data_IF_278382277826
#
_entry.id   IF_278382277826
#
_cell.length_a   1.000
_cell.length_b   1.000
_cell.length_c   1.000
_cell.angle_alpha   90.00
_cell.angle_beta   90.00
_cell.angle_gamma   90.00
#
_symmetry.space_group_name_H-M   'P 1'
#
loop_
_entity.id
_entity.type
_entity.pdbx_description
1 polymer ?
#
# COMPACT_ATOMS: atom_id res chain seq x y z
N UNK A 1 -12.85 -4.76 -0.89
CA UNK A 1 -11.90 -3.94 -0.10
C UNK A 1 -13.06 -3.02 0.94
N UNK A 2 -13.64 -2.02 0.33
CA UNK A 2 -14.66 -1.67 1.26
C UNK A 2 -15.75 -2.23 2.30
N UNK A 3 -16.07 -2.99 1.89
CA UNK A 3 -16.92 -4.48 2.79
C UNK A 3 -15.69 -4.86 3.95
N UNK A 4 -15.06 -5.03 3.60
CA UNK A 4 -14.08 -5.33 4.55
C UNK A 4 -13.87 -4.30 5.67
N UNK A 5 -13.43 -3.38 5.30
CA UNK A 5 -13.19 -2.14 6.51
C UNK A 5 -14.32 -1.61 6.68
N UNK A 6 -15.88 -1.56 6.30
CA UNK A 6 -17.05 -1.78 6.90
C UNK A 6 -16.71 -2.66 8.19
N UNK A 7 -16.45 -4.20 8.12
CA UNK A 7 -16.45 -4.33 9.22
C UNK A 7 -15.34 -4.61 10.16
N UNK A 8 -14.39 -3.98 9.39
CA UNK A 8 -13.27 -3.05 10.61
C UNK A 8 -13.57 -2.25 11.05
N UNK A 9 -14.27 -1.33 10.52
CA UNK A 9 -14.76 -0.41 11.65
C UNK A 9 -15.31 -0.37 12.54
N UNK A 10 -16.56 -1.32 12.43
CA UNK A 10 -17.35 -2.30 13.41
C UNK A 10 -16.46 -2.58 14.49
N UNK A 11 -15.67 -3.61 13.96
CA UNK A 11 -15.07 -4.20 15.08
C UNK A 11 -14.08 -3.11 16.10
N UNK A 12 -13.57 -1.95 16.03
CA UNK A 12 -12.83 -1.18 16.42
C UNK A 12 -13.60 -0.85 17.48
N UNK A 13 -15.47 -0.58 17.42
CA UNK A 13 -16.12 -0.14 18.54
C UNK A 13 -16.69 -1.34 19.55
N UNK A 14 -16.15 -2.39 19.15
CA UNK A 14 -16.87 -3.64 19.66
C UNK A 14 -15.83 -4.57 20.31
N UNK A 15 -14.47 -4.41 19.89
CA UNK A 15 -13.15 -5.17 20.38
C UNK A 15 -12.67 -4.30 21.15
N UNK A 16 -11.65 -5.37 22.36
CA UNK A 16 -10.86 -4.55 23.33
C UNK A 16 -9.78 -4.54 22.74
N UNK A 17 -9.16 -5.01 21.33
CA UNK A 17 -7.78 -4.58 20.79
C UNK A 17 -7.76 -2.93 19.98
N UNK A 18 -6.85 -2.50 20.02
CA UNK A 18 -6.70 -1.34 19.28
C UNK A 18 -6.91 -2.15 17.52
N UNK A 19 -7.26 -1.57 16.85
CA UNK A 19 -7.30 -1.50 15.51
C UNK A 19 -6.99 -0.56 14.84
N UNK A 20 -5.93 -0.84 13.80
CA UNK A 20 -5.62 0.73 12.99
C UNK A 20 -5.85 -0.07 11.36
N UNK A 21 -6.76 0.35 10.73
CA UNK A 21 -7.54 0.27 9.43
C UNK A 21 -6.38 0.66 8.46
N UNK A 22 -6.00 -0.40 7.61
CA UNK A 22 -5.18 -0.12 6.61
C UNK A 22 -6.27 -0.54 4.88
N UNK A 23 -6.29 0.32 4.19
CA UNK A 23 -6.53 0.33 2.70
C UNK A 23 -6.12 -0.54 1.96
N UNK A 24 -5.76 -1.73 1.13
CA UNK A 24 -5.40 -2.85 0.21
C UNK A 24 -5.77 -2.69 -0.64
N UNK A 25 -6.11 -2.14 -1.50
CA UNK A 25 -7.39 -2.76 -2.53
C UNK A 25 -6.16 -2.64 -3.63
N UNK A 26 -4.88 -2.02 -3.63
CA UNK A 26 -3.91 -2.44 -4.55
C UNK A 26 -2.95 -3.50 -3.95
N UNK A 27 -3.85 -4.61 -3.76
CA UNK A 27 -3.08 -5.79 -3.34
C UNK A 27 -2.87 -6.76 -5.00
N UNK A 28 -3.91 -7.01 -5.29
CA UNK A 28 -3.95 -7.34 -6.89
C UNK A 28 -5.14 -7.25 -7.54
N UNK A 29 -4.73 -7.35 -8.90
CA UNK A 29 -5.96 -7.17 -10.15
C UNK A 29 -6.67 -8.04 -10.01
N UNK A 30 -8.66 -7.99 -9.46
CA UNK A 30 -9.61 -8.50 -10.28
C UNK A 30 -9.59 -9.39 -11.09
N UNK A 31 -10.11 -10.69 -11.78
CA UNK A 31 -10.04 -11.53 -12.82
C UNK A 31 -10.60 -10.21 -13.87
N UNK A 32 -11.57 -9.67 -13.91
CA UNK A 32 -12.43 -8.88 -14.73
C UNK A 32 -11.32 -7.53 -15.29
N UNK A 33 -10.38 -7.50 -14.36
CA UNK A 33 -9.60 -6.11 -14.53
C UNK A 33 -8.29 -6.55 -15.34
N UNK A 34 -7.90 -7.53 -14.97
CA UNK A 34 -6.34 -8.12 -16.08
C UNK A 34 -6.23 -7.26 -16.81
N UNK A 35 -7.11 -7.37 -18.04
CA UNK A 35 -6.74 -6.87 -19.32
C UNK A 35 -7.15 -5.64 -19.75
N UNK A 36 -7.49 -4.63 -18.18
CA UNK A 36 -7.51 -3.64 -18.26
C UNK A 36 -7.32 -2.73 -17.22
N UNK A 37 -6.14 -2.90 -16.37
CA UNK A 37 -5.22 -2.37 -15.43
C UNK A 37 -5.53 -0.91 -15.03
N UNK A 38 -5.41 -0.38 -15.88
CA UNK A 38 -5.55 1.21 -16.11
C UNK A 38 -7.04 1.53 -14.83
N UNK A 39 -8.00 1.02 -15.70
CA UNK A 39 -9.25 1.01 -15.19
C UNK A 39 -9.66 0.53 -13.56
N UNK A 40 -9.03 -0.54 -13.50
CA UNK A 40 -8.88 -0.57 -11.87
C UNK A 40 -8.16 0.52 -10.99
N UNK A 41 -6.67 0.79 -11.57
CA UNK A 41 -6.45 2.02 -11.16
C UNK A 41 -7.07 3.44 -11.12
N UNK A 42 -7.69 4.11 -11.97
CA UNK A 42 -8.61 4.73 -11.92
C UNK A 42 -9.70 4.42 -11.31
N UNK A 43 -10.37 3.41 -10.82
CA UNK A 43 -11.53 2.88 -9.94
C UNK A 43 -10.88 2.69 -8.19
N UNK A 44 -9.59 2.80 -7.93
CA UNK A 44 -8.86 2.98 -6.58
C UNK A 44 -8.63 4.53 -6.53
N UNK A 45 -8.17 4.95 -7.45
CA UNK A 45 -7.91 6.33 -7.34
C UNK A 45 -9.32 7.65 -7.46
N UNK A 46 -10.17 7.12 -7.88
CA UNK A 46 -10.87 8.22 -8.40
C UNK A 46 -12.45 8.19 -7.88
N UNK A 47 -12.32 6.85 -6.55
CA UNK A 47 -13.69 6.27 -6.08
C UNK A 47 -13.58 5.62 -5.06
N UNK A 48 -12.64 4.37 -4.45
CA UNK A 48 -11.80 3.78 -3.64
C UNK A 48 -11.71 4.62 -2.40
N UNK A 49 -10.43 5.56 -3.13
CA UNK A 49 -9.47 6.10 -2.03
C UNK A 49 -10.23 7.22 -1.48
N UNK A 50 -10.91 8.03 -2.03
CA UNK A 50 -12.40 9.33 -1.76
C UNK A 50 -13.00 8.52 -0.90
N UNK A 51 -13.74 7.17 -1.31
CA UNK A 51 -14.80 7.09 -0.20
C UNK A 51 -14.20 6.42 0.61
N UNK A 52 -13.09 5.73 0.72
CA UNK A 52 -12.61 5.70 2.59
C UNK A 52 -12.31 6.57 3.10
N UNK A 53 -11.90 7.75 2.37
CA UNK A 53 -11.08 8.90 3.30
C UNK A 53 -12.93 9.66 3.77
N UNK A 54 -13.61 9.91 2.97
CA UNK A 54 -15.29 10.32 3.25
C UNK A 54 -15.52 9.60 4.32
N UNK A 55 -15.43 8.70 4.52
CA UNK A 55 -16.41 7.75 5.68
C UNK A 55 -15.16 7.68 6.71
N UNK A 56 -14.03 7.62 6.85
CA UNK A 56 -13.01 7.65 7.71
C UNK A 56 -12.89 6.17 8.43
N UNK A 57 -12.55 5.32 7.05
CA UNK A 57 -12.44 3.94 7.34
C UNK A 57 -11.08 3.37 7.30
N UNK A 58 -10.03 3.99 7.15
CA UNK A 58 -8.16 3.23 7.24
C UNK A 58 -7.67 4.90 7.58
N UNK A 59 -6.52 4.67 7.92
CA UNK A 59 -5.40 5.65 8.32
C UNK A 59 -4.40 5.24 7.21
N UNK A 60 -4.20 4.43 6.87
CA UNK A 60 -3.32 3.85 5.79
C UNK A 60 -3.72 3.45 4.52
N UNK A 61 -3.02 3.65 3.48
CA UNK A 61 -3.03 2.99 2.02
C UNK A 61 -1.41 2.19 1.66
N UNK A 62 -1.89 0.95 1.50
CA UNK A 62 -0.65 0.20 1.41
C UNK A 62 -1.09 -0.50 -0.16
N UNK A 63 -0.14 -0.41 -0.71
CA UNK A 63 0.24 -1.17 -2.39
C UNK A 63 1.06 -2.59 -2.17
N UNK A 64 1.06 -3.46 -3.16
CA UNK A 64 1.85 -4.05 -3.66
C UNK A 64 2.71 -4.56 -4.84
N UNK A 65 3.91 -3.25 -4.31
CA UNK A 65 4.52 -3.25 -5.32
C UNK A 65 5.78 -4.18 -6.34
N UNK A 66 5.03 -5.03 -7.18
CA UNK A 66 5.70 -6.20 -7.61
C UNK A 66 5.96 -6.50 -8.91
N UNK A 67 6.49 -7.00 -9.39
CA UNK A 67 6.44 -7.38 -10.96
C UNK A 67 5.06 -8.50 -10.98
N UNK A 68 4.52 -7.89 -12.33
CA UNK A 68 2.95 -8.51 -12.55
C UNK A 68 2.03 -8.15 -11.82
N UNK A 69 1.90 -7.78 -10.78
CA UNK A 69 1.43 -7.08 -9.57
C UNK A 69 1.21 -5.16 -10.20
N UNK A 70 1.55 -4.30 -9.31
CA UNK A 70 1.58 -3.21 -9.41
C UNK A 70 2.91 -2.57 -9.78
N UNK A 71 2.84 -1.84 -10.93
CA UNK A 71 4.41 -1.86 -10.87
C UNK A 71 4.79 -0.05 -10.50
N UNK A 72 6.00 0.37 -10.47
CA UNK A 72 6.50 1.69 -10.00
C UNK A 72 5.56 2.79 -10.21
N UNK A 73 4.89 2.81 -11.38
CA UNK A 73 4.75 4.19 -11.79
C UNK A 73 3.05 3.67 -11.53
N UNK A 74 2.71 3.10 -11.53
CA UNK A 74 1.04 2.42 -10.64
C UNK A 74 0.95 2.65 -9.65
N UNK A 75 1.54 2.52 -8.86
CA UNK A 75 2.89 2.64 -7.21
C UNK A 75 2.05 3.92 -6.90
N UNK A 76 3.68 4.69 -7.30
CA UNK A 76 3.75 5.84 -7.20
C UNK A 76 2.04 7.02 -7.63
N UNK A 77 1.40 6.56 -8.50
CA UNK A 77 -0.05 7.24 -8.70
C UNK A 77 -0.42 6.86 -7.76
N UNK A 78 -1.03 6.05 -7.33
CA UNK A 78 -1.79 5.45 -6.40
C UNK A 78 -1.68 6.00 -4.88
N UNK A 79 -0.17 5.74 -4.41
CA UNK A 79 0.13 6.40 -3.62
C UNK A 79 0.30 8.15 -3.92
N UNK A 80 0.48 8.52 -4.14
CA UNK A 80 0.55 10.04 -4.16
C UNK A 80 -1.22 10.22 -4.12
N UNK A 81 -1.96 9.95 -4.84
CA UNK A 81 -3.33 10.12 -4.40
C UNK A 81 -3.58 9.82 -3.13
N UNK A 82 -3.24 8.90 -2.64
CA UNK A 82 -3.29 8.98 -1.05
C UNK A 82 -3.09 9.23 -0.51
N UNK A 83 -1.97 10.26 -0.50
CA UNK A 83 -0.92 10.80 0.54
C UNK A 83 -1.66 12.91 0.17
N UNK A 84 -2.10 12.66 -0.90
CA UNK A 84 -2.96 13.64 -1.28
C UNK A 84 -4.79 13.82 -0.46
N UNK A 85 -4.91 13.18 -0.27
CA UNK A 85 -6.19 12.46 0.68
C UNK A 85 -5.51 12.73 2.17
N UNK A 86 -5.08 12.64 2.65
CA UNK A 86 -4.40 12.77 3.56
C UNK A 86 -4.51 11.57 4.69
N UNK A 87 -3.93 10.14 3.67
CA UNK A 87 -3.52 8.49 4.25
C UNK A 87 -1.88 8.44 4.38
N UNK A 88 -1.50 7.79 5.63
CA UNK A 88 -0.06 7.46 5.66
C UNK A 88 -0.18 6.61 4.39
N UNK A 89 1.13 6.34 3.89
CA UNK A 89 1.32 5.20 3.10
C UNK A 89 2.17 4.18 3.39
N UNK A 90 2.23 2.82 2.83
CA UNK A 90 3.10 1.96 2.87
C UNK A 90 3.25 0.77 2.11
N UNK A 91 4.02 0.31 1.62
CA UNK A 91 4.05 -0.76 0.54
C UNK A 91 4.51 -2.58 1.25
N UNK A 92 4.37 -3.53 0.48
CA UNK A 92 5.05 -4.38 0.06
C UNK A 92 5.82 -4.21 -0.97
N UNK A 93 7.20 -4.54 -0.53
CA UNK A 93 8.12 -4.42 -1.44
C UNK A 93 9.34 -5.20 -1.75
N UNK A 94 9.73 -5.50 -2.74
CA UNK A 94 10.99 -6.24 -2.97
C UNK A 94 10.92 -7.64 -2.54
N UNK A 95 9.53 -8.04 -2.52
CA UNK A 95 9.51 -9.27 -2.43
C UNK A 95 10.01 -11.00 -2.87
N UNK A 96 9.33 -10.65 -4.08
CA UNK A 96 9.28 -11.67 -5.08
C UNK A 96 10.61 -11.45 -6.41
N UNK A 97 11.04 -10.04 -6.28
CA UNK A 97 12.09 -9.58 -7.37
C UNK A 97 12.37 -7.74 -6.63
N UNK A 98 13.65 -7.77 -6.95
CA UNK A 98 14.85 -6.40 -6.64
C UNK A 98 13.59 -5.41 -7.86
N UNK A 99 11.92 -4.91 -7.05
CA UNK A 99 11.77 -4.34 -7.77
C UNK A 99 11.68 -2.36 -7.68
N UNK A 100 12.65 -2.23 -6.69
CA UNK A 100 12.57 -0.84 -6.76
C UNK A 100 11.66 -0.44 -5.65
N UNK A 101 11.50 -0.93 -5.23
CA UNK A 101 9.91 -0.26 -4.10
C UNK A 101 9.92 0.08 -2.90
N UNK A 102 11.04 -0.81 -2.78
CA UNK A 102 11.85 0.18 -1.43
C UNK A 102 12.14 1.51 -1.79
N UNK A 103 12.92 1.50 -2.49
CA UNK A 103 13.29 2.85 -2.78
C UNK A 103 12.46 4.11 -3.21
N UNK A 104 11.44 3.42 -3.87
CA UNK A 104 10.13 4.11 -4.42
C UNK A 104 9.37 4.78 -2.41
N UNK A 105 9.08 3.37 -2.04
CA UNK A 105 9.14 3.70 -0.72
C UNK A 105 9.40 5.31 0.66
N UNK A 106 10.86 4.88 0.24
CA UNK A 106 11.85 5.97 0.77
C UNK A 106 12.09 7.31 0.33
N UNK A 107 11.63 7.59 -1.35
CA UNK A 107 11.04 8.97 -2.03
C UNK A 107 9.59 9.32 -1.67
N UNK A 108 8.88 8.79 -1.46
CA UNK A 108 7.69 8.99 -1.23
C UNK A 108 7.62 9.48 0.31
N UNK A 109 8.51 8.93 1.53
CA UNK A 109 8.44 9.26 2.62
C UNK A 109 6.96 7.84 3.19
N UNK A 110 7.27 6.76 3.01
CA UNK A 110 6.44 5.85 3.33
C UNK A 110 6.60 5.80 4.87
N UNK A 111 5.95 5.03 5.51
CA UNK A 111 5.64 5.12 6.81
C UNK A 111 6.18 3.51 7.09
N UNK A 112 6.28 2.68 6.30
CA UNK A 112 6.95 1.41 6.21
C UNK A 112 7.10 0.86 5.07
N UNK A 113 8.42 0.18 4.28
CA UNK A 113 8.47 -0.64 3.65
C UNK A 113 8.60 -2.00 4.31
N UNK A 114 7.25 -3.12 3.62
CA UNK A 114 7.30 -4.57 4.23
C UNK A 114 7.73 -5.82 3.04
N UNK A 115 8.19 -6.62 3.47
CA UNK A 115 9.34 -8.02 3.13
C UNK A 115 10.51 -7.58 2.90
N UNK A 116 11.27 -7.43 1.78
CA UNK A 116 12.71 -6.90 1.87
C UNK A 116 13.11 -8.16 1.48
N UNK A 117 13.24 -9.40 1.20
CA UNK A 117 13.33 -11.08 0.56
C UNK A 117 14.73 -10.63 -0.35
N UNK A 118 14.14 -9.04 -1.35
CA UNK A 118 14.41 -9.13 -2.85
C UNK A 118 15.01 -8.24 -2.64
N UNK A 119 15.66 -7.16 -1.05
CA UNK A 119 15.81 -5.75 -1.44
C UNK A 119 17.59 -5.41 -1.42
N UNK A 120 17.98 -4.87 -2.73
CA UNK A 120 19.47 -4.86 -2.80
C UNK A 120 20.11 -4.45 -1.65
N UNK A 121 21.95 -4.55 -1.82
CA UNK A 121 22.55 -3.85 -0.59
C UNK A 121 22.68 -2.47 -0.46
N UNK A 122 22.13 -1.41 -1.96
CA UNK A 122 22.16 -0.21 -2.15
C UNK A 122 20.63 0.29 -1.45
N UNK A 123 19.56 -0.61 -1.51
CA UNK A 123 18.19 -0.41 -0.71
C UNK A 123 18.29 -0.25 0.66
N UNK A 124 19.05 -1.49 1.16
CA UNK A 124 19.40 -1.35 2.24
C UNK A 124 19.72 -0.34 3.32
N UNK A 125 20.84 0.16 2.49
CA UNK A 125 21.70 1.56 2.95
C UNK A 125 21.05 2.08 2.64
N UNK A 126 20.34 2.84 1.83
CA UNK A 126 19.09 3.81 1.52
C UNK A 126 17.53 3.71 2.61
N UNK A 127 17.04 2.55 2.99
CA UNK A 127 16.58 2.64 4.17
C UNK A 127 17.36 2.53 5.52
N UNK A 128 18.72 2.13 5.44
CA UNK A 128 18.90 2.49 7.13
C UNK A 128 19.06 4.25 6.93
N UNK A 129 19.53 4.65 6.26
CA UNK A 129 19.41 6.24 6.20
C UNK A 129 18.37 6.80 5.67
N UNK A 130 17.19 6.68 5.87
CA UNK A 130 15.87 7.32 6.22
C UNK A 130 14.73 7.16 7.19
N UNK A 131 13.46 8.20 7.67
CA UNK A 131 12.97 7.66 8.52
C UNK A 131 11.94 6.51 8.19
N UNK A 132 11.98 5.47 7.27
CA UNK A 132 10.98 4.65 6.90
C UNK A 132 11.40 3.49 7.46
N UNK A 133 10.48 3.02 7.93
CA UNK A 133 10.49 1.24 9.03
C UNK A 133 10.65 0.47 7.92
N UNK A 134 11.30 -0.40 8.09
CA UNK A 134 11.61 -1.65 7.46
C UNK A 134 11.10 -2.57 8.14
N UNK A 135 10.05 -3.40 7.54
CA UNK A 135 9.01 -4.89 8.35
C UNK A 135 9.56 -6.22 7.65
N UNK A 136 10.86 -6.90 8.13
CA UNK A 136 10.72 -7.77 7.54
C UNK A 136 9.88 -8.72 8.13
N UNK A 137 9.09 -10.23 7.48
CA UNK A 137 8.43 -10.97 7.59
C UNK A 137 9.09 -12.42 7.38
N UNK A 138 9.57 -12.49 8.51
CA UNK A 138 10.79 -13.88 8.77
C UNK A 138 9.48 -15.21 8.46
N UNK A 139 10.04 -15.89 6.89
CA UNK A 139 8.94 -17.01 6.84
C UNK A 139 9.65 -18.44 7.57
#
# INVERSE_FOLDING_TARGET
>A
ELKLLDVIAELAHTHPMTIVPTFLGAHAFPPEFRECREKYINIICEEMLPEVKARNLAVFCDIFCEKNYFSLEDSERILTTAQNLGFHIKLHADQLSASGASELGIRMNAISVDHLEMTTAEGVSSIAASETIATALPG
#
